data_IF_011052884221
#
_entry.id   IF_011052884221
#
_cell.length_a   1.000
_cell.length_b   1.000
_cell.length_c   1.000
_cell.angle_alpha   90.00
_cell.angle_beta   90.00
_cell.angle_gamma   90.00
#
_symmetry.space_group_name_H-M   'P 1'
#
loop_
_entity.id
_entity.type
_entity.pdbx_description
1 polymer ?
#
# COMPACT_ATOMS: atom_id res chain seq x y z
N UNK A 1 -29.34 -10.57 12.96
CA UNK A 1 -28.49 -9.74 11.68
C UNK A 1 -28.22 -10.90 10.26
N UNK A 2 -28.73 -9.81 9.45
CA UNK A 2 -28.90 -10.47 8.10
C UNK A 2 -26.95 -10.89 7.18
N UNK A 3 -27.22 -11.91 6.76
CA UNK A 3 -25.91 -12.92 6.36
C UNK A 3 -25.55 -11.51 5.15
N UNK A 4 -24.05 -11.37 5.50
CA UNK A 4 -23.81 -10.42 3.97
C UNK A 4 -23.55 -11.93 2.69
N UNK A 5 -24.27 -11.63 2.39
CA UNK A 5 -23.99 -12.56 0.62
C UNK A 5 -23.06 -12.26 -0.04
N UNK A 6 -22.62 -12.98 -1.14
CA UNK A 6 -21.37 -12.56 -2.23
C UNK A 6 -21.66 -11.43 -2.76
N UNK A 7 -22.51 -11.80 -3.09
CA UNK A 7 -23.75 -10.57 -4.18
C UNK A 7 -23.38 -8.95 -3.51
N UNK A 8 -23.33 -9.13 -1.94
CA UNK A 8 -23.14 -7.41 -0.93
C UNK A 8 -21.72 -7.31 -1.22
N UNK A 9 -20.55 -8.45 -1.55
CA UNK A 9 -19.37 -7.64 -1.49
C UNK A 9 -19.18 -7.38 -2.80
N UNK A 10 -19.87 -7.85 -3.60
CA UNK A 10 -19.13 -7.06 -4.93
C UNK A 10 -20.11 -6.14 -5.03
N UNK A 11 -21.25 -5.85 -4.79
CA UNK A 11 -22.07 -4.44 -4.96
C UNK A 11 -21.31 -3.67 -4.25
N UNK A 12 -20.56 -3.77 -2.95
CA UNK A 12 -20.06 -2.74 -2.09
C UNK A 12 -18.40 -2.09 -2.74
N UNK A 13 -17.95 -3.33 -3.38
CA UNK A 13 -16.75 -3.05 -4.10
C UNK A 13 -16.86 -1.85 -5.17
N UNK A 14 -17.80 -3.08 -6.42
CA UNK A 14 -18.51 -2.05 -7.32
C UNK A 14 -18.56 -0.25 -6.99
N UNK A 15 -18.97 -0.10 -5.57
CA UNK A 15 -19.70 1.13 -5.30
C UNK A 15 -18.25 1.90 -4.73
N UNK A 16 -17.32 1.54 -4.22
CA UNK A 16 -16.17 2.01 -3.80
C UNK A 16 -15.62 2.08 -5.04
N UNK A 17 -15.53 2.00 -5.77
CA UNK A 17 -14.57 1.85 -6.65
C UNK A 17 -15.83 2.74 -7.95
N UNK A 18 -16.19 2.56 -8.02
CA UNK A 18 -17.06 4.01 -9.08
C UNK A 18 -17.27 5.38 -8.34
N UNK A 19 -17.03 5.82 -6.99
CA UNK A 19 -16.92 6.70 -6.34
C UNK A 19 -15.89 7.66 -5.97
N UNK A 20 -14.74 6.27 -6.36
CA UNK A 20 -13.31 7.22 -6.15
C UNK A 20 -12.68 7.16 -4.69
N UNK A 21 -13.69 6.38 -3.85
CA UNK A 21 -13.06 6.12 -2.31
C UNK A 21 -11.69 5.10 -2.50
N UNK A 22 -12.34 4.09 -3.51
CA UNK A 22 -10.84 3.24 -3.76
C UNK A 22 -9.22 4.11 -3.73
N UNK A 23 -9.46 5.05 -4.42
CA UNK A 23 -8.32 5.94 -4.82
C UNK A 23 -7.94 6.47 -3.89
N UNK A 24 -8.41 6.94 -3.12
CA UNK A 24 -8.68 7.88 -2.15
C UNK A 24 -7.54 6.98 -0.79
N UNK A 25 -8.49 6.00 -0.79
CA UNK A 25 -7.49 4.67 0.11
C UNK A 25 -6.41 4.52 -0.59
N UNK A 26 -6.10 4.01 -1.96
CA UNK A 26 -4.43 3.60 -2.02
C UNK A 26 -3.99 5.05 -2.25
N UNK A 27 -4.05 6.23 -1.77
CA UNK A 27 -3.12 7.61 -1.87
C UNK A 27 -3.41 8.06 -0.42
N UNK A 28 -3.97 7.36 0.43
CA UNK A 28 -3.58 7.01 1.96
C UNK A 28 -2.66 6.07 2.26
N UNK A 29 -2.74 4.75 1.39
CA UNK A 29 -1.55 3.67 1.56
C UNK A 29 -0.38 3.88 1.44
N UNK A 30 -0.28 5.16 0.39
CA UNK A 30 1.01 5.13 -0.03
C UNK A 30 1.93 6.62 0.58
N UNK A 31 1.04 7.46 1.44
CA UNK A 31 1.28 8.27 2.62
C UNK A 31 1.95 7.63 3.42
N UNK A 32 0.79 7.21 3.94
CA UNK A 32 1.64 5.79 5.23
C UNK A 32 2.57 5.37 5.29
N UNK A 33 3.07 4.41 4.20
CA UNK A 33 3.96 4.24 3.97
C UNK A 33 5.04 5.00 3.39
N UNK A 34 5.29 6.31 3.05
CA UNK A 34 6.30 7.35 2.57
C UNK A 34 6.63 8.31 4.07
N UNK A 35 5.44 8.25 4.99
CA UNK A 35 5.32 8.61 6.24
C UNK A 35 6.57 7.83 7.20
N UNK A 36 6.41 6.26 6.82
CA UNK A 36 6.81 5.28 7.60
C UNK A 36 8.30 5.49 8.59
N UNK A 37 9.22 5.69 9.04
CA UNK A 37 10.26 5.90 9.23
C UNK A 37 11.12 5.00 9.80
N UNK A 38 10.38 3.78 10.17
CA UNK A 38 11.11 2.19 9.87
C UNK A 38 11.50 2.33 8.32
N UNK A 39 10.59 2.27 7.87
CA UNK A 39 10.73 1.90 6.47
C UNK A 39 11.80 2.71 5.85
N UNK A 40 11.53 3.49 6.35
CA UNK A 40 12.92 4.93 5.58
C UNK A 40 14.35 4.09 6.31
N UNK A 41 14.20 4.08 7.34
CA UNK A 41 15.17 3.50 8.14
C UNK A 41 16.56 2.67 7.56
N UNK A 42 15.41 1.87 7.24
CA UNK A 42 15.13 0.22 6.31
C UNK A 42 16.26 0.13 4.60
N UNK A 43 15.40 1.16 4.26
CA UNK A 43 15.96 1.80 2.98
C UNK A 43 17.19 1.94 3.26
N UNK A 44 17.78 3.32 4.04
CA UNK A 44 18.73 3.99 3.92
C UNK A 44 19.81 2.70 4.82
N UNK A 45 19.50 1.95 5.30
CA UNK A 45 20.46 1.20 6.00
C UNK A 45 21.14 -0.46 4.52
N UNK A 46 19.62 -0.23 4.17
CA UNK A 46 19.80 -1.18 2.82
C UNK A 46 21.20 -0.39 1.93
N UNK A 47 21.16 0.76 1.39
CA UNK A 47 21.52 1.74 0.64
C UNK A 47 23.20 1.81 1.14
N UNK A 48 23.28 1.98 2.63
CA UNK A 48 24.26 2.36 3.14
C UNK A 48 25.15 0.45 2.91
N UNK A 49 24.35 -0.05 3.42
CA UNK A 49 25.51 -1.21 3.22
C UNK A 49 25.45 -1.94 1.90
N UNK A 50 24.81 -1.29 0.67
CA UNK A 50 25.40 -2.03 -0.59
C UNK A 50 26.64 -2.27 -1.05
N UNK A 51 26.96 -3.30 -1.67
CA UNK A 51 27.80 -4.25 -2.40
C UNK A 51 27.92 -3.43 -3.83
N UNK A 52 27.10 -2.97 -4.43
CA UNK A 52 27.14 -2.43 -5.70
C UNK A 52 27.59 -0.71 -5.57
N UNK A 53 27.52 0.06 -4.11
CA UNK A 53 28.04 1.38 -4.26
C UNK A 53 29.12 1.23 -3.35
N UNK A 54 29.58 0.40 -2.42
CA UNK A 54 30.61 0.53 -1.99
C UNK A 54 31.66 -0.63 -2.74
N UNK A 55 31.59 -0.95 -3.97
CA UNK A 55 32.72 -1.41 -4.87
C UNK A 55 33.33 -0.56 -5.56
N UNK A 56 34.53 -1.11 -6.03
CA UNK A 56 35.45 -0.12 -6.08
C UNK A 56 35.45 0.23 -7.89
N UNK A 57 34.56 -0.70 -8.69
CA UNK A 57 34.15 -0.79 -9.85
C UNK A 57 32.50 0.41 -9.84
N UNK A 58 32.29 1.05 -9.16
CA UNK A 58 31.23 2.64 -8.99
C UNK A 58 32.03 3.15 -9.85
N UNK A 59 33.14 3.99 -9.54
CA UNK A 59 33.82 4.93 -10.34
C UNK A 59 33.88 4.81 -11.64
N UNK A 60 34.09 3.39 -11.87
CA UNK A 60 34.43 2.82 -13.69
C UNK A 60 33.04 2.70 -14.18
N UNK A 61 32.08 3.22 -13.94
CA UNK A 61 30.53 3.01 -14.47
C UNK A 61 29.71 4.12 -14.53
N UNK A 62 29.05 3.92 -15.65
CA UNK A 62 28.10 5.67 -15.80
C UNK A 62 27.13 5.29 -14.60
N UNK A 63 26.73 6.09 -13.93
CA UNK A 63 25.52 6.91 -13.47
C UNK A 63 24.39 5.98 -13.76
N UNK A 64 24.20 5.74 -14.86
CA UNK A 64 22.37 4.61 -15.17
C UNK A 64 23.32 3.01 -14.73
N UNK A 65 24.31 3.02 -14.81
CA UNK A 65 24.48 0.81 -14.59
C UNK A 65 25.01 1.24 -13.22
N UNK A 66 25.20 2.46 -12.82
CA UNK A 66 25.41 2.29 -11.03
C UNK A 66 23.96 1.81 -11.01
N UNK A 67 23.12 2.52 -11.01
CA UNK A 67 21.71 2.74 -10.84
C UNK A 67 21.09 1.40 -10.99
N UNK A 68 21.07 0.91 -12.67
CA UNK A 68 20.66 -0.55 -12.73
C UNK A 68 20.98 -1.61 -11.57
N UNK A 69 21.82 -1.47 -11.28
CA UNK A 69 22.97 -2.64 -10.65
C UNK A 69 22.45 -2.57 -8.98
N UNK A 70 22.10 -1.40 -8.77
CA UNK A 70 21.50 -1.16 -7.20
C UNK A 70 20.19 -1.25 -7.41
N UNK A 71 19.16 -1.31 -8.13
CA UNK A 71 17.87 -1.65 -8.48
C UNK A 71 18.01 -3.30 -8.48
N UNK A 72 18.70 -4.08 -8.99
CA UNK A 72 18.92 -5.43 -9.42
C UNK A 72 19.20 -5.94 -7.87
N UNK A 73 20.48 -5.19 -6.97
CA UNK A 73 20.69 -5.94 -5.78
C UNK A 73 19.43 -5.37 -4.11
N UNK A 74 18.43 -4.00 -4.88
CA UNK A 74 18.16 -3.94 -3.78
C UNK A 74 16.63 -3.77 -4.09
N UNK A 75 16.05 -4.18 -4.63
CA UNK A 75 14.47 -3.58 -5.18
C UNK A 75 13.34 -4.47 -4.88
N UNK A 76 14.21 -5.61 -5.00
CA UNK A 76 13.00 -7.21 -3.97
C UNK A 76 12.74 -6.96 -2.84
N UNK A 77 14.33 -6.56 -1.91
CA UNK A 77 14.14 -6.30 -0.79
C UNK A 77 13.58 -5.06 -0.25
N UNK A 78 13.11 -4.07 -0.69
CA UNK A 78 12.86 -2.39 -0.16
C UNK A 78 10.91 -2.92 -0.69
N UNK A 79 11.10 -3.76 -1.77
CA UNK A 79 9.65 -3.70 -2.29
C UNK A 79 8.85 -5.02 -1.29
N UNK A 80 9.30 -6.07 -0.62
CA UNK A 80 9.04 -6.71 0.00
C UNK A 80 8.56 -6.18 1.81
N UNK A 81 9.67 -5.32 1.87
CA UNK A 81 9.38 -4.45 3.54
C UNK A 81 8.11 -3.23 2.87
N UNK A 82 7.67 -2.86 2.14
CA UNK A 82 7.13 -2.05 1.05
C UNK A 82 5.89 -2.47 1.46
N UNK A 83 5.47 -4.32 1.06
CA UNK A 83 4.60 -5.00 0.87
C UNK A 83 3.97 -4.74 1.98
N UNK A 84 5.23 -5.64 3.21
CA UNK A 84 4.48 -5.91 4.45
C UNK A 84 4.57 -4.55 5.59
N UNK A 85 5.04 -3.29 5.41
CA UNK A 85 4.67 -2.27 5.81
C UNK A 85 3.42 -1.83 5.61
N UNK A 86 3.37 -1.74 4.45
CA UNK A 86 1.86 -1.31 4.09
C UNK A 86 0.66 -2.53 4.64
N UNK A 87 0.97 -3.30 3.91
CA UNK A 87 0.03 -4.60 4.77
C UNK A 87 -0.55 -4.46 6.09
N UNK A 88 0.61 -4.46 7.25
CA UNK A 88 0.25 -4.38 8.71
C UNK A 88 -0.13 -2.81 8.82
N UNK A 89 -0.12 -2.09 8.12
CA UNK A 89 -1.23 -0.32 8.15
C UNK A 89 -2.32 -0.69 7.82
N UNK A 90 -2.79 -1.92 7.05
CA UNK A 90 -3.97 -1.47 6.12
C UNK A 90 -4.52 -2.60 7.40
N UNK A 91 -3.93 -3.48 7.99
CA UNK A 91 -5.08 -4.48 8.62
C UNK A 91 -4.84 -4.27 10.11
N UNK A 92 -3.90 -3.32 10.67
CA UNK A 92 -3.84 -3.26 11.62
C UNK A 92 -4.80 -2.04 12.69
N UNK A 93 -5.99 -2.55 13.56
CA UNK A 93 -6.59 -1.79 13.75
C UNK A 93 -6.65 -0.12 15.24
N UNK A 94 -5.11 -0.25 15.02
CA UNK A 94 -4.38 1.00 15.44
C UNK A 94 -4.74 2.08 14.52
N UNK A 95 -3.95 1.64 13.27
CA UNK A 95 -3.41 3.08 12.40
C UNK A 95 -5.20 4.11 11.42
N UNK A 96 -4.93 4.72 11.38
CA UNK A 96 -6.07 5.54 10.73
C UNK A 96 -6.76 5.11 9.19
N UNK A 97 -5.92 4.30 8.46
CA UNK A 97 -6.12 4.14 7.32
C UNK A 97 -7.10 3.02 7.64
N UNK A 98 -6.40 1.96 8.26
CA UNK A 98 -7.90 0.80 8.87
C UNK A 98 -8.80 0.84 9.20
N UNK A 99 -9.37 1.43 9.87
CA UNK A 99 -10.04 2.46 10.43
C UNK A 99 -11.02 2.97 9.17
N UNK A 100 -10.30 3.92 8.40
CA UNK A 100 -11.19 4.78 7.31
C UNK A 100 -12.05 3.61 6.61
N UNK A 101 -11.37 2.19 6.11
CA UNK A 101 -11.35 1.01 5.22
C UNK A 101 -12.91 0.71 6.13
N UNK A 102 -13.08 0.46 7.28
CA UNK A 102 -13.80 0.27 7.49
C UNK A 102 -15.08 0.81 7.68
N UNK A 103 -14.68 2.20 7.68
CA UNK A 103 -16.19 3.07 7.80
C UNK A 103 -16.21 2.97 5.89
N UNK A 104 -15.51 3.13 4.67
CA UNK A 104 -15.91 3.05 3.76
C UNK A 104 -16.44 1.99 3.49
N UNK A 105 -16.46 0.91 3.75
CA UNK A 105 -16.80 -0.30 3.76
C UNK A 105 -18.35 -0.35 4.27
N UNK A 106 -18.10 -0.12 5.13
CA UNK A 106 -19.72 0.04 6.20
C UNK A 106 -20.49 1.25 5.43
N UNK A 107 -20.17 2.45 4.93
CA UNK A 107 -20.93 3.36 4.27
C UNK A 107 -21.77 3.23 2.97
N UNK A 108 -20.76 2.01 2.27
CA UNK A 108 -20.66 1.72 0.67
C UNK A 108 -22.07 0.42 1.37
N UNK A 109 -21.88 -0.14 1.91
CA UNK A 109 -22.61 -1.56 2.49
C UNK A 109 -24.18 -0.80 2.99
N UNK A 110 -24.30 0.05 3.89
CA UNK A 110 -25.44 0.87 4.12
C UNK A 110 -26.18 1.66 2.69
N UNK A 111 -25.16 2.15 1.90
CA UNK A 111 -25.88 3.05 0.52
C UNK A 111 -26.49 1.46 -0.12
N UNK A 112 -25.68 0.24 -0.49
CA UNK A 112 -26.32 -0.89 -1.00
C UNK A 112 -27.30 -1.26 -0.99
N UNK A 113 -27.72 -1.55 0.17
CA UNK A 113 -29.10 -1.93 1.35
C UNK A 113 -29.89 -0.70 1.05
N UNK A 114 -29.88 0.44 1.31
CA UNK A 114 -30.66 1.58 0.84
C UNK A 114 -31.17 1.41 -0.88
N UNK A 115 -30.72 1.64 -1.53
CA UNK A 115 -31.13 1.35 -3.08
C UNK A 115 -31.91 0.08 -2.72
N UNK A 116 -31.50 -1.07 -2.60
CA UNK A 116 -32.61 -2.18 -2.83
C UNK A 116 -33.93 -2.31 -2.01
N UNK A 117 -34.16 -1.27 -1.30
CA UNK A 117 -35.53 -1.11 -0.39
C UNK A 117 -36.16 -0.01 -0.93
N UNK A 118 -35.57 1.31 -1.92
CA UNK A 118 -35.83 1.64 -3.16
C UNK A 118 -36.87 1.15 -4.03
N UNK A 119 -36.61 0.11 -4.51
CA UNK A 119 -36.51 -1.18 -5.81
C UNK A 119 -38.19 -1.80 -5.41
#
# INVERSE_FOLDING_TARGET
MGSINPDDCTAVLNKIMADGTFDELRQQAVAELKSNVVFKEYVEELVANSETLNSSKVEKKTQKENFEQLRKELEAKVMDEALNTTWGALTSSEKPISRLIDQRVHEALCAVYAGRQQR
#
